data_IF_365444591810
#
_entry.id   IF_365444591810
#
_cell.length_a   1.000
_cell.length_b   1.000
_cell.length_c   1.000
_cell.angle_alpha   90.00
_cell.angle_beta   90.00
_cell.angle_gamma   90.00
#
_symmetry.space_group_name_H-M   'P 1'
#
loop_
_entity.id
_entity.type
_entity.pdbx_description
1 polymer ?
#
# COMPACT_ATOMS: atom_id res chain seq x y z
N UNK A 1 -1.69 24.23 14.86
CA UNK A 1 -1.33 22.76 14.91
C UNK A 1 -0.81 22.18 13.45
N UNK A 2 0.49 22.24 13.08
CA UNK A 2 0.92 21.46 11.39
C UNK A 2 -0.35 20.29 11.74
N UNK A 3 -0.77 20.24 10.04
CA UNK A 3 -1.33 18.89 10.15
C UNK A 3 -0.12 17.59 9.71
N UNK A 4 1.22 17.77 9.58
CA UNK A 4 1.86 16.80 10.19
C UNK A 4 1.96 16.28 11.66
N UNK A 5 1.97 17.44 12.41
CA UNK A 5 1.75 17.13 13.74
C UNK A 5 0.48 16.52 14.37
N UNK A 6 -1.03 16.49 13.89
CA UNK A 6 -2.11 15.68 13.53
C UNK A 6 -1.89 14.34 13.45
N UNK A 7 -1.15 14.22 12.05
CA UNK A 7 -0.79 13.19 11.54
C UNK A 7 0.00 12.38 12.48
N UNK A 8 0.76 12.64 13.07
CA UNK A 8 1.84 11.76 13.83
C UNK A 8 1.14 11.52 15.46
N UNK A 9 0.45 12.48 15.76
CA UNK A 9 -0.36 12.38 16.90
C UNK A 9 -1.16 11.21 17.01
N UNK A 10 -2.11 10.76 16.23
CA UNK A 10 -2.99 9.91 15.49
C UNK A 10 -2.63 8.71 15.20
N UNK A 11 -1.53 8.57 14.49
CA UNK A 11 -0.88 7.18 14.00
C UNK A 11 0.65 6.85 14.47
N UNK A 12 1.04 7.02 15.57
CA UNK A 12 2.43 7.10 16.04
C UNK A 12 2.91 5.53 16.12
N UNK A 13 1.81 5.01 16.53
CA UNK A 13 1.75 3.34 17.00
C UNK A 13 2.16 2.62 15.74
N UNK A 14 1.90 3.03 14.84
CA UNK A 14 2.13 2.16 13.42
C UNK A 14 3.88 2.39 13.04
N UNK A 15 4.00 3.65 14.06
CA UNK A 15 5.83 3.56 13.73
C UNK A 15 6.11 4.28 12.22
N UNK A 16 6.10 5.62 12.38
CA UNK A 16 5.65 6.60 11.08
C UNK A 16 6.90 6.41 10.36
N UNK A 17 7.95 6.19 9.44
CA UNK A 17 9.24 6.50 9.39
C UNK A 17 9.64 7.84 8.34
N UNK A 18 7.99 8.08 7.86
CA UNK A 18 8.58 8.91 6.68
C UNK A 18 6.74 9.51 6.20
N UNK A 19 7.01 10.84 5.87
CA UNK A 19 5.71 11.92 5.73
C UNK A 19 5.99 12.31 3.73
N UNK A 20 5.39 11.75 2.66
CA UNK A 20 5.87 12.47 1.81
C UNK A 20 4.24 13.01 1.35
N UNK A 21 4.64 14.67 0.47
CA UNK A 21 3.77 15.14 0.13
C UNK A 21 3.71 14.38 -1.77
N UNK A 22 3.29 13.61 -2.29
CA UNK A 22 2.91 12.72 -3.22
C UNK A 22 1.94 12.90 -4.23
N UNK A 23 2.17 14.42 -5.09
CA UNK A 23 1.21 14.64 -5.94
C UNK A 23 -0.32 15.32 -5.63
N UNK A 24 -1.70 14.85 -5.06
CA UNK A 24 -2.62 15.21 -4.72
C UNK A 24 -2.91 14.39 -3.11
N UNK A 25 -1.96 13.26 -2.80
CA UNK A 25 -1.66 12.73 -1.90
C UNK A 25 -0.72 12.67 -0.79
N UNK A 26 -0.92 11.86 0.41
CA UNK A 26 -0.19 12.69 1.57
C UNK A 26 -0.14 11.17 1.66
N UNK A 27 1.28 10.52 1.61
CA UNK A 27 1.76 9.31 1.60
C UNK A 27 2.22 9.19 3.18
N UNK A 28 2.06 8.38 3.76
CA UNK A 28 3.11 8.23 5.00
C UNK A 28 3.15 6.61 4.86
N UNK A 29 4.58 6.58 5.62
CA UNK A 29 5.34 5.56 5.56
C UNK A 29 5.69 4.68 7.18
N UNK A 30 5.16 4.06 7.03
CA UNK A 30 5.12 2.89 8.46
C UNK A 30 5.66 1.44 8.72
N UNK A 31 6.32 1.07 9.68
CA UNK A 31 6.59 -0.23 9.64
C UNK A 31 5.61 -1.22 9.88
N UNK A 32 4.84 -0.83 10.57
CA UNK A 32 3.56 -1.73 10.97
C UNK A 32 2.24 -1.61 10.17
N UNK A 33 2.50 -1.84 9.32
CA UNK A 33 1.35 -1.97 7.87
C UNK A 33 -0.14 -2.35 8.11
N UNK A 34 -0.34 -3.62 9.10
CA UNK A 34 -0.49 -4.17 9.70
C UNK A 34 -1.92 -3.49 9.83
N UNK A 35 -1.27 -2.69 11.17
CA UNK A 35 -2.43 -2.09 12.29
C UNK A 35 -3.19 -0.58 11.65
N UNK A 36 -2.50 -0.74 10.36
CA UNK A 36 -3.10 0.50 9.41
C UNK A 36 -4.91 0.02 9.15
N UNK A 37 -5.28 -0.94 8.88
CA UNK A 37 -6.15 -1.85 8.79
C UNK A 37 -7.41 -1.04 9.75
N UNK A 38 -7.13 -1.61 11.11
CA UNK A 38 -7.51 -1.11 12.38
C UNK A 38 -8.05 -0.08 12.30
N UNK A 39 -7.26 0.67 11.54
CA UNK A 39 -7.36 2.45 11.91
C UNK A 39 -7.84 3.26 10.97
N UNK A 40 -8.69 2.23 9.76
CA UNK A 40 -9.32 2.99 8.72
C UNK A 40 -10.08 3.95 8.89
N UNK A 41 -11.14 4.06 10.10
CA UNK A 41 -11.60 5.25 10.54
C UNK A 41 -11.24 6.61 10.84
N UNK A 42 -9.98 6.47 12.03
CA UNK A 42 -8.69 7.47 12.36
C UNK A 42 -8.67 7.94 10.85
N UNK A 43 -7.95 7.45 10.19
CA UNK A 43 -7.39 7.69 8.36
C UNK A 43 -8.14 8.53 7.97
N UNK A 44 -9.26 8.07 7.76
CA UNK A 44 -10.26 8.59 7.20
C UNK A 44 -10.77 9.85 7.51
N UNK A 45 -11.15 9.92 8.72
CA UNK A 45 -11.61 11.37 10.02
C UNK A 45 -10.09 12.25 9.41
N UNK A 46 -9.12 11.67 9.82
CA UNK A 46 -7.43 12.42 9.37
C UNK A 46 -7.62 13.42 7.64
N UNK A 47 -7.94 12.66 6.71
CA UNK A 47 -7.94 12.74 5.55
C UNK A 47 -8.88 13.68 5.17
N UNK A 48 -10.31 13.85 5.47
CA UNK A 48 -11.68 14.47 5.85
C UNK A 48 -11.49 15.74 6.72
N UNK A 49 -10.50 16.13 7.72
CA UNK A 49 -10.15 17.46 8.27
C UNK A 49 -8.76 18.25 7.02
N UNK A 50 -8.27 17.35 6.68
CA UNK A 50 -7.06 17.99 5.66
C UNK A 50 -7.06 18.47 4.34
N UNK A 51 -8.45 17.72 4.15
CA UNK A 51 -8.93 17.39 2.98
C UNK A 51 -7.80 17.35 1.70
N UNK A 52 -7.18 16.24 2.38
CA UNK A 52 -5.81 15.41 1.01
C UNK A 52 -6.36 14.20 1.32
N UNK A 53 -6.06 13.58 0.45
CA UNK A 53 -6.23 12.33 0.09
C UNK A 53 -4.94 11.80 0.88
N UNK A 54 -5.12 10.54 2.11
CA UNK A 54 -3.82 10.02 2.81
C UNK A 54 -3.77 8.40 1.98
N UNK A 55 -2.15 7.82 1.91
CA UNK A 55 -1.92 6.82 1.80
C UNK A 55 -1.40 6.07 2.65
N UNK A 56 -1.27 5.15 2.94
CA UNK A 56 -0.68 4.43 4.28
C UNK A 56 0.64 3.65 3.11
N UNK A 57 1.75 3.61 3.54
CA UNK A 57 2.33 2.64 2.63
C UNK A 57 3.60 2.14 3.87
N UNK A 58 3.91 0.86 3.39
CA UNK A 58 5.00 0.11 4.01
C UNK A 58 6.57 0.45 4.24
N UNK A 59 7.26 1.00 4.96
CA UNK A 59 8.28 1.30 5.43
C UNK A 59 9.07 0.20 4.46
N UNK A 60 10.68 0.55 3.81
CA UNK A 60 10.81 -0.10 2.96
C UNK A 60 11.87 -1.61 3.96
N UNK A 61 12.04 -1.05 5.13
CA UNK A 61 12.72 -2.17 6.21
C UNK A 61 11.77 -3.04 6.22
N UNK A 62 10.13 -3.10 6.07
CA UNK A 62 9.27 -4.53 6.42
C UNK A 62 8.71 -4.94 5.34
N UNK A 63 8.79 -4.60 3.93
CA UNK A 63 8.61 -4.95 2.46
C UNK A 63 9.30 -6.58 2.53
N UNK A 64 8.82 -7.69 2.03
CA UNK A 64 9.49 -8.43 1.05
C UNK A 64 10.28 -8.48 0.35
N UNK A 65 11.16 -9.27 0.20
CA UNK A 65 11.88 -9.31 -1.18
C UNK A 65 11.47 -9.44 -2.48
N UNK A 66 11.71 -8.45 -3.56
CA UNK A 66 11.52 -8.89 -4.97
C UNK A 66 10.80 -10.05 -5.24
N UNK A 67 11.43 -11.21 -5.18
CA UNK A 67 11.54 -12.41 -5.46
C UNK A 67 10.70 -13.37 -4.88
N UNK A 68 10.53 -13.20 -3.55
CA UNK A 68 9.70 -13.76 -3.15
C UNK A 68 8.06 -13.06 -3.73
N UNK A 69 8.08 -12.03 -3.30
CA UNK A 69 7.05 -11.06 -4.11
C UNK A 69 6.19 -11.33 -5.40
N UNK A 70 6.65 -11.71 -6.30
CA UNK A 70 6.65 -11.86 -7.93
C UNK A 70 6.13 -13.39 -7.33
N UNK A 71 6.36 -14.20 -6.71
CA UNK A 71 6.40 -15.93 -6.14
C UNK A 71 4.93 -16.10 -5.81
N UNK A 72 4.82 -14.68 -5.01
CA UNK A 72 3.23 -14.61 -3.99
C UNK A 72 2.45 -14.13 -5.15
N UNK A 73 2.83 -13.63 -6.16
CA UNK A 73 1.84 -13.06 -6.83
C UNK A 73 1.56 -13.68 -7.86
N UNK A 74 1.99 -14.31 -8.33
CA UNK A 74 1.72 -15.88 -9.35
C UNK A 74 1.56 -16.77 -8.75
N UNK A 75 1.10 -16.43 -7.10
CA UNK A 75 0.25 -18.05 -6.29
C UNK A 75 -1.31 -17.36 -6.41
N UNK A 76 -1.13 -15.74 -6.21
CA UNK A 76 -2.46 -15.38 -5.97
C UNK A 76 -3.36 -15.24 -7.12
N UNK A 77 -2.55 -14.10 -8.33
CA UNK A 77 -3.21 -14.37 -9.25
C UNK A 77 -3.67 -15.52 -10.17
N UNK A 78 -4.96 -15.48 -10.78
CA UNK A 78 -5.11 -16.66 -11.63
C UNK A 78 -4.31 -16.53 -13.02
N UNK A 79 -4.08 -17.74 -13.69
CA UNK A 79 -3.33 -17.62 -14.68
C UNK A 79 -3.95 -17.29 -15.68
N UNK A 80 -5.14 -17.25 -16.16
CA UNK A 80 -6.02 -16.39 -17.12
C UNK A 80 -5.94 -14.71 -16.98
N UNK A 81 -5.29 -14.25 -15.99
CA UNK A 81 -5.00 -12.64 -15.98
C UNK A 81 -3.80 -12.66 -17.35
N UNK A 82 -3.20 -13.62 -17.46
CA UNK A 82 -1.86 -13.20 -18.41
C UNK A 82 -1.14 -12.10 -18.00
N UNK A 83 -0.36 -12.44 -16.84
CA UNK A 83 0.49 -11.39 -16.15
C UNK A 83 1.68 -11.31 -17.43
N UNK A 84 2.48 -10.39 -17.61
CA UNK A 84 3.12 -10.29 -18.87
C UNK A 84 4.10 -9.18 -17.85
N UNK A 85 4.63 -8.36 -17.12
CA UNK A 85 5.42 -8.12 -16.37
C UNK A 85 4.78 -7.66 -15.05
N UNK A 86 6.37 -7.76 -14.08
CA UNK A 86 6.13 -7.13 -12.53
C UNK A 86 7.25 -6.63 -12.51
N UNK A 87 7.11 -5.20 -11.81
CA UNK A 87 8.02 -4.30 -12.01
C UNK A 87 8.09 -3.16 -10.59
N UNK A 88 8.98 -3.03 -9.57
CA UNK A 88 8.84 -2.65 -8.47
C UNK A 88 9.61 -1.33 -8.75
N UNK A 89 8.86 -0.42 -7.72
CA UNK A 89 9.03 0.96 -7.35
C UNK A 89 9.62 0.97 -6.10
N UNK A 90 10.75 0.86 -5.77
CA UNK A 90 11.20 1.26 -4.41
C UNK A 90 11.02 2.07 -3.34
N UNK A 91 11.27 3.38 -4.31
CA UNK A 91 10.86 5.13 -3.87
C UNK A 91 9.29 4.86 -3.26
N UNK A 92 8.43 4.49 -4.27
CA UNK A 92 7.01 4.88 -3.59
C UNK A 92 6.53 3.08 -3.23
N UNK A 93 7.06 2.21 -2.97
CA UNK A 93 6.64 0.92 -2.45
C UNK A 93 5.69 0.42 -3.43
N UNK A 94 5.91 0.30 -4.38
CA UNK A 94 4.56 -0.05 -5.54
C UNK A 94 5.02 -0.96 -5.92
N UNK A 95 4.10 -1.98 -6.65
CA UNK A 95 4.69 -2.90 -7.21
C UNK A 95 4.02 -3.09 -8.84
N UNK A 96 4.15 -2.94 -9.83
CA UNK A 96 3.73 -2.34 -11.45
C UNK A 96 2.94 -4.17 -11.29
N UNK A 97 1.93 -4.18 -11.89
CA UNK A 97 1.84 -6.14 -12.24
C UNK A 97 1.01 -5.24 -13.52
N UNK A 98 1.64 -5.89 -14.86
CA UNK A 98 0.74 -5.75 -15.84
C UNK A 98 0.14 -7.18 -16.00
N UNK A 99 -0.63 -7.33 -16.69
CA UNK A 99 -1.26 -8.08 -17.31
C UNK A 99 -2.42 -8.14 -18.28
N UNK A 100 -2.96 -9.10 -19.13
CA UNK A 100 -3.86 -9.35 -20.23
C UNK A 100 -5.37 -9.02 -19.89
N UNK A 101 -5.48 -8.84 -18.34
CA UNK A 101 -6.97 -8.60 -17.60
C UNK A 101 -6.66 -8.39 -16.34
N UNK A 102 -6.36 -7.52 -16.22
CA UNK A 102 -6.15 -6.84 -14.90
C UNK A 102 -7.33 -6.82 -13.92
N UNK A 103 -8.53 -6.79 -14.12
CA UNK A 103 -9.87 -7.19 -13.57
C UNK A 103 -9.38 -8.51 -12.42
N UNK A 104 -8.70 -9.25 -13.15
CA UNK A 104 -8.18 -11.02 -12.12
C UNK A 104 -7.19 -10.90 -11.26
N UNK A 105 -6.36 -9.58 -11.41
CA UNK A 105 -5.28 -9.02 -10.88
C UNK A 105 -5.94 -8.20 -9.37
N UNK A 106 -6.97 -7.78 -9.74
CA UNK A 106 -7.59 -6.83 -8.80
C UNK A 106 -8.20 -7.41 -7.97
N UNK A 107 -9.01 -8.60 -8.56
CA UNK A 107 -10.15 -9.97 -8.01
C UNK A 107 -11.37 -9.17 -7.72
N UNK A 108 -12.41 -10.03 -7.20
CA UNK A 108 -13.81 -8.97 -6.92
C UNK A 108 -13.18 -8.34 -5.63
N UNK A 109 -14.33 -7.19 -5.74
CA UNK A 109 -14.02 -6.14 -4.59
C UNK A 109 -12.84 -5.72 -4.11
N UNK A 110 -11.47 -5.88 -4.69
CA UNK A 110 -10.49 -5.92 -4.38
C UNK A 110 -9.42 -6.90 -3.94
N UNK A 111 -10.38 -7.99 -3.31
CA UNK A 111 -9.36 -8.85 -2.81
C UNK A 111 -8.23 -9.61 -2.91
N UNK A 112 -7.59 -9.86 -4.17
CA UNK A 112 -6.50 -10.08 -4.16
C UNK A 112 -5.26 -8.91 -4.39
N UNK A 113 -5.39 -7.91 -5.07
CA UNK A 113 -4.85 -6.39 -4.38
C UNK A 113 -4.38 -6.45 -3.37
N UNK A 114 -5.42 -6.71 -2.07
CA UNK A 114 -5.51 -6.86 -0.84
C UNK A 114 -4.84 -7.82 -0.34
N UNK A 115 -4.97 -9.13 -0.56
CA UNK A 115 -4.09 -9.82 -0.44
C UNK A 115 -2.38 -9.78 -0.40
N UNK A 116 -2.01 -9.38 -1.81
CA UNK A 116 -1.05 -8.78 -2.31
C UNK A 116 -0.53 -8.05 -1.10
N UNK A 117 -1.42 -7.00 -0.62
CA UNK A 117 -0.85 -5.94 0.21
C UNK A 117 -0.30 -6.30 1.30
N UNK A 118 -1.18 -7.54 1.94
CA UNK A 118 -1.38 -8.22 3.70
C UNK A 118 -0.07 -9.01 3.91
N UNK A 119 0.56 -9.75 2.61
CA UNK A 119 1.08 -10.61 2.29
C UNK A 119 2.64 -10.12 2.07
N UNK A 120 2.60 -9.11 1.68
CA UNK A 120 4.11 -8.89 0.75
C UNK A 120 4.42 -7.53 1.53
N UNK A 121 3.32 -6.33 1.69
CA UNK A 121 3.49 -5.22 2.05
C UNK A 121 4.03 -4.11 0.81
N UNK A 122 4.20 -4.88 -0.52
CA UNK A 122 4.05 -3.48 -1.73
C UNK A 122 2.74 -3.42 -2.00
N UNK A 123 2.55 -2.71 -2.75
CA UNK A 123 1.30 -1.46 -2.86
C UNK A 123 0.88 -2.14 -4.56
N UNK A 124 0.45 -2.97 -4.82
CA UNK A 124 -0.09 -3.41 -6.47
C UNK A 124 -0.94 -2.67 -7.06
N UNK A 125 -0.07 -2.00 -8.27
CA UNK A 125 -0.75 -1.16 -9.28
C UNK A 125 -0.91 -1.73 -10.47
#
# INVERSE_FOLDING_TARGET
MSIVASIYNELKDLGITRIDYEGPEIAIYVKKPALALEKNETIRKIAKEIKKRIVIKADSSVRKDEKEVVEIIKNLVPQEAQVTEIKFDDELGEVLIKAKKPGLVIGKGGLIQQKIFAETYWRPV
#
